data_IF_560513633681
#
_entry.id   IF_560513633681
#
_cell.length_a   1.000
_cell.length_b   1.000
_cell.length_c   1.000
_cell.angle_alpha   90.00
_cell.angle_beta   90.00
_cell.angle_gamma   90.00
#
_symmetry.space_group_name_H-M   'P 1'
#
loop_
_entity.id
_entity.type
_entity.pdbx_description
1 polymer ?
#
# COMPACT_ATOMS: atom_id res chain seq x y z
N UNK A 1 18.05 -8.19 -22.07
CA UNK A 1 17.01 -8.36 -21.31
C UNK A 1 15.72 -8.29 -22.08
N UNK A 2 15.21 -9.59 -22.54
CA UNK A 2 13.65 -9.67 -23.14
C UNK A 2 12.69 -9.07 -22.59
N UNK A 3 12.71 -7.50 -23.34
CA UNK A 3 11.55 -6.77 -23.32
C UNK A 3 10.15 -6.92 -24.15
N UNK A 4 9.41 -8.19 -22.56
CA UNK A 4 7.64 -8.53 -22.73
C UNK A 4 7.16 -7.57 -23.38
N UNK A 5 6.16 -7.92 -24.12
CA UNK A 5 5.44 -7.22 -25.17
C UNK A 5 4.35 -6.35 -24.35
N UNK A 6 3.18 -5.50 -24.81
CA UNK A 6 2.72 -4.67 -24.33
C UNK A 6 1.38 -4.94 -23.18
N UNK A 7 1.02 -6.38 -24.40
CA UNK A 7 0.22 -7.34 -23.34
C UNK A 7 0.57 -7.43 -21.83
N UNK A 8 1.55 -8.00 -21.98
CA UNK A 8 2.11 -8.79 -20.52
C UNK A 8 2.28 -7.49 -19.80
N UNK A 9 3.02 -5.94 -20.44
CA UNK A 9 2.70 -5.14 -19.54
C UNK A 9 1.61 -4.51 -18.76
N UNK A 10 0.68 -4.46 -19.91
CA UNK A 10 -0.21 -4.44 -18.98
C UNK A 10 -1.10 -5.08 -17.90
N UNK A 11 -0.91 -6.42 -18.06
CA UNK A 11 -1.54 -7.55 -17.63
C UNK A 11 -0.53 -7.69 -15.77
N UNK A 12 0.56 -6.89 -16.08
CA UNK A 12 1.43 -6.90 -15.07
C UNK A 12 0.91 -5.80 -13.89
N UNK A 13 1.03 -4.59 -14.88
CA UNK A 13 0.10 -3.42 -14.41
C UNK A 13 -1.11 -3.96 -13.39
N UNK A 14 -1.98 -4.35 -13.85
CA UNK A 14 -3.76 -4.93 -13.47
C UNK A 14 -3.19 -5.05 -12.03
N UNK A 15 -2.03 -7.19 -12.11
CA UNK A 15 -1.77 -7.41 -10.85
C UNK A 15 -1.32 -6.32 -10.04
N UNK A 16 -0.43 -5.56 -10.34
CA UNK A 16 0.78 -5.15 -9.48
C UNK A 16 -0.47 -3.93 -8.49
N UNK A 17 -1.75 -3.55 -9.78
CA UNK A 17 -2.53 -2.58 -8.41
C UNK A 17 -3.81 -3.27 -8.00
N UNK A 18 -3.65 -4.32 -8.41
CA UNK A 18 -4.86 -5.40 -7.79
C UNK A 18 -4.25 -5.90 -6.60
N UNK A 19 -3.24 -5.98 -6.37
CA UNK A 19 -2.20 -6.68 -5.37
C UNK A 19 -2.06 -5.64 -4.09
N UNK A 20 -2.33 -4.54 -4.15
CA UNK A 20 -2.76 -3.49 -3.24
C UNK A 20 -3.81 -3.24 -2.64
N UNK A 21 -4.94 -4.14 -2.86
CA UNK A 21 -5.98 -4.21 -2.42
C UNK A 21 -5.92 -5.01 -0.95
N UNK A 22 -5.26 -6.16 -0.70
CA UNK A 22 -4.34 -6.39 0.26
C UNK A 22 -4.80 -5.90 1.84
N UNK A 23 -4.73 -4.17 1.42
CA UNK A 23 -4.76 -3.31 2.69
C UNK A 23 -5.75 -3.73 2.89
N UNK A 24 -7.03 -3.73 2.06
CA UNK A 24 -8.02 -3.58 2.99
C UNK A 24 -8.22 -4.71 3.96
N UNK A 25 -7.85 -5.90 3.99
CA UNK A 25 -8.12 -6.89 4.52
C UNK A 25 -7.36 -6.28 5.73
N UNK A 26 -6.17 -5.91 6.11
CA UNK A 26 -5.08 -5.52 6.99
C UNK A 26 -5.74 -4.42 7.98
N UNK A 27 -6.44 -3.58 7.33
CA UNK A 27 -6.95 -2.53 8.23
C UNK A 27 -8.25 -3.07 8.88
N UNK A 28 -8.75 -3.77 8.27
CA UNK A 28 -10.67 -3.93 8.96
C UNK A 28 -10.42 -4.90 9.85
N UNK A 29 -9.65 -5.77 9.45
CA UNK A 29 -9.54 -7.15 10.35
C UNK A 29 -8.42 -6.67 11.16
N UNK A 30 -7.16 -7.00 10.70
CA UNK A 30 -6.16 -6.98 11.59
C UNK A 30 -5.87 -6.14 12.28
N UNK A 31 -5.62 -5.03 11.89
CA UNK A 31 -5.64 -3.49 13.02
C UNK A 31 -6.96 -2.82 14.08
N UNK A 32 -8.26 -3.63 13.39
CA UNK A 32 -8.97 -3.48 14.44
C UNK A 32 -8.93 -4.66 15.14
N UNK A 33 -8.51 -5.91 14.90
CA UNK A 33 -8.43 -6.86 16.57
C UNK A 33 -6.92 -6.44 16.96
N UNK A 34 -5.93 -6.04 16.75
CA UNK A 34 -4.72 -5.74 17.50
C UNK A 34 -5.23 -4.56 18.76
N UNK A 35 -6.12 -3.37 17.31
CA UNK A 35 -6.00 -2.22 18.73
C UNK A 35 -7.38 -2.48 19.80
N UNK A 36 -7.97 -3.73 19.81
CA UNK A 36 -9.07 -4.35 20.72
C UNK A 36 -8.12 -4.93 21.49
N UNK A 37 -7.38 -5.93 21.02
CA UNK A 37 -5.99 -6.66 21.79
C UNK A 37 -5.17 -5.65 22.69
N UNK A 38 -5.19 -3.95 22.53
CA UNK A 38 -4.22 -3.31 22.93
C UNK A 38 -3.03 -3.65 22.96
N UNK A 39 -2.84 -3.80 20.84
CA UNK A 39 -1.39 -4.48 20.71
C UNK A 39 -0.75 -2.81 19.61
N UNK A 40 -1.77 -2.32 19.21
CA UNK A 40 -1.73 -1.20 18.45
C UNK A 40 -2.38 -0.30 18.56
N UNK A 41 -1.77 1.54 18.32
CA UNK A 41 -2.75 2.52 19.08
C UNK A 41 -3.69 3.02 17.96
N UNK A 42 -4.50 3.76 18.83
CA UNK A 42 -5.94 4.02 18.05
C UNK A 42 -5.13 4.91 16.15
N UNK A 43 -3.81 5.70 16.50
CA UNK A 43 -3.54 6.61 15.30
C UNK A 43 -3.10 5.31 14.34
N UNK A 44 -2.63 4.20 14.47
CA UNK A 44 -2.70 3.15 13.60
C UNK A 44 -4.14 2.62 12.52
N UNK A 45 -4.75 3.28 12.78
CA UNK A 45 -6.52 2.25 12.28
C UNK A 45 -6.95 3.72 11.73
N UNK A 46 -8.29 3.58 10.94
CA UNK A 46 -8.66 4.49 9.86
C UNK A 46 -9.49 5.81 11.06
N UNK A 47 -9.98 5.41 12.27
CA UNK A 47 -10.08 6.14 13.21
C UNK A 47 -9.36 7.37 13.19
N UNK A 48 -7.90 6.86 13.51
CA UNK A 48 -7.02 8.16 13.72
C UNK A 48 -6.44 8.43 12.52
N UNK A 49 -5.01 8.14 11.98
CA UNK A 49 -4.14 8.69 10.98
C UNK A 49 -3.87 7.92 9.98
N UNK A 50 -4.66 6.93 9.92
CA UNK A 50 -4.62 6.00 8.72
C UNK A 50 -5.23 5.93 7.56
N UNK A 51 -4.96 6.69 6.22
CA UNK A 51 -5.76 6.61 4.92
C UNK A 51 -5.67 4.91 3.90
N UNK A 52 -4.82 4.09 4.20
CA UNK A 52 -4.43 3.19 3.62
C UNK A 52 -5.80 2.15 2.93
N UNK A 53 -6.92 2.42 4.28
CA UNK A 53 -7.79 1.80 3.47
C UNK A 53 -8.28 2.52 1.98
N UNK A 54 -8.53 3.65 2.15
CA UNK A 54 -8.56 4.42 0.77
C UNK A 54 -7.96 3.84 -0.63
N UNK A 55 -6.75 3.63 -0.41
CA UNK A 55 -6.29 2.47 -1.18
C UNK A 55 -6.19 0.91 -1.66
N UNK A 56 -6.22 0.40 -0.35
CA UNK A 56 -7.28 -0.79 -0.28
C UNK A 56 -8.40 -0.64 -0.87
N UNK A 57 -9.15 -0.10 -0.59
CA UNK A 57 -10.85 0.03 -0.74
C UNK A 57 -11.03 0.33 -2.89
N UNK A 58 -10.13 1.10 -3.48
CA UNK A 58 -9.40 1.76 -4.70
C UNK A 58 -9.14 0.67 -5.49
N UNK A 59 -8.27 0.09 -4.89
CA UNK A 59 -7.25 -1.13 -6.09
C UNK A 59 -8.02 -2.08 -6.64
N UNK A 60 -9.17 -2.87 -6.71
CA UNK A 60 -9.76 -3.50 -7.28
C UNK A 60 -10.88 -2.85 -8.35
N UNK A 61 -11.22 -1.32 -8.29
CA UNK A 61 -11.41 -0.44 -9.30
C UNK A 61 -10.73 -0.19 -10.01
N UNK A 62 -9.41 0.47 -9.66
CA UNK A 62 -8.87 1.05 -10.87
C UNK A 62 -8.02 0.21 -11.44
N UNK A 63 -7.63 -1.48 -10.74
CA UNK A 63 -7.54 -2.59 -11.81
C UNK A 63 -8.35 -2.72 -12.93
N UNK A 64 -9.62 -3.04 -12.15
CA UNK A 64 -10.73 -3.47 -13.51
C UNK A 64 -10.57 -1.67 -14.12
N UNK A 65 -11.14 -1.03 -14.31
CA UNK A 65 -10.84 0.24 -15.15
C UNK A 65 -9.77 0.15 -16.00
N UNK A 66 -8.11 -0.10 -15.30
CA UNK A 66 -7.05 -0.28 -15.95
C UNK A 66 -6.91 -0.95 -17.23
N UNK A 67 -7.59 -2.32 -16.67
CA UNK A 67 -7.78 -3.94 -17.53
C UNK A 67 -8.61 -3.35 -18.52
N UNK A 68 -9.79 -2.60 -18.32
CA UNK A 68 -10.97 -1.83 -19.42
C UNK A 68 -10.21 -0.90 -20.45
N UNK A 69 -9.18 -0.48 -19.99
CA UNK A 69 -8.35 1.00 -20.76
C UNK A 69 -9.32 1.95 -20.75
N UNK A 70 -9.90 1.89 -19.61
CA UNK A 70 -11.11 3.32 -19.22
C UNK A 70 -10.07 4.00 -18.37
N UNK A 71 -8.46 3.97 -17.90
CA UNK A 71 -8.08 4.82 -17.14
C UNK A 71 -6.53 5.16 -17.75
N UNK A 72 -5.99 6.11 -17.99
CA UNK A 72 -5.13 6.64 -18.84
C UNK A 72 -3.69 6.12 -17.38
N UNK A 73 -2.55 6.44 -17.89
CA UNK A 73 -1.32 5.80 -17.70
C UNK A 73 -0.87 6.96 -16.35
N UNK A 74 -1.33 8.36 -16.92
CA UNK A 74 -0.60 9.12 -15.99
C UNK A 74 -2.05 9.65 -14.72
N UNK A 75 -3.24 8.98 -14.75
CA UNK A 75 -3.90 8.94 -13.67
C UNK A 75 -3.59 7.40 -13.18
N UNK A 76 -3.42 6.58 -13.84
CA UNK A 76 -2.52 5.21 -12.66
C UNK A 76 -1.26 5.94 -12.17
N UNK A 77 -0.27 6.67 -12.82
CA UNK A 77 0.50 6.81 -12.10
C UNK A 77 0.16 7.69 -10.82
N UNK A 78 -0.56 8.72 -10.85
CA UNK A 78 -1.12 9.67 -9.45
C UNK A 78 -1.66 8.36 -8.63
N UNK A 79 -2.25 7.53 -9.14
CA UNK A 79 -2.73 6.71 -8.18
C UNK A 79 -1.87 6.05 -7.22
N UNK A 80 -0.55 5.74 -7.74
CA UNK A 80 0.21 4.98 -7.17
C UNK A 80 1.15 5.86 -6.51
N UNK A 81 1.37 7.17 -6.76
CA UNK A 81 1.81 7.87 -5.94
C UNK A 81 1.15 7.95 -4.63
N UNK A 82 -0.09 8.47 -4.91
CA UNK A 82 -0.61 8.63 -3.60
C UNK A 82 -1.01 7.23 -2.76
N UNK A 83 -0.68 5.97 -3.44
CA UNK A 83 -0.30 4.78 -2.71
C UNK A 83 0.92 4.87 -1.36
N UNK A 84 2.06 5.31 -2.33
CA UNK A 84 2.85 5.33 -1.50
C UNK A 84 2.95 6.85 -0.61
N UNK A 85 2.15 7.83 -0.75
CA UNK A 85 2.52 8.96 -0.10
C UNK A 85 1.46 8.45 1.72
N UNK A 86 0.10 7.38 1.24
CA UNK A 86 -0.12 6.85 2.18
C UNK A 86 0.50 5.91 3.18
N UNK A 87 1.08 5.05 2.48
CA UNK A 87 2.35 3.64 3.08
C UNK A 87 3.09 4.82 3.86
N UNK A 88 3.87 5.53 3.34
CA UNK A 88 4.89 6.17 4.18
C UNK A 88 4.16 7.08 5.84
N UNK A 89 3.12 7.61 5.35
CA UNK A 89 2.17 8.13 6.73
C UNK A 89 1.90 7.02 7.52
N UNK A 90 1.34 5.86 7.37
CA UNK A 90 1.15 4.48 8.17
C UNK A 90 2.30 4.23 8.83
N UNK A 91 3.78 3.73 7.99
CA UNK A 91 5.22 3.73 8.19
C UNK A 91 5.63 4.25 9.47
N UNK A 92 5.41 5.78 9.24
CA UNK A 92 6.14 6.56 10.13
C UNK A 92 5.67 6.67 10.93
N UNK A 93 3.89 6.48 11.20
CA UNK A 93 3.24 6.43 12.29
C UNK A 93 3.33 5.10 13.37
N UNK A 94 3.38 4.17 12.88
CA UNK A 94 3.76 2.90 13.26
C UNK A 94 5.37 2.78 13.85
N UNK A 95 6.01 3.75 13.06
CA UNK A 95 7.71 3.41 13.93
C UNK A 95 7.35 4.56 14.93
N UNK A 96 6.85 5.84 15.35
CA UNK A 96 6.93 6.35 16.36
C UNK A 96 5.66 5.97 17.21
N UNK A 97 4.82 5.14 17.21
CA UNK A 97 4.16 4.62 17.87
C UNK A 97 5.19 3.12 18.58
N UNK A 98 6.03 3.23 18.47
CA UNK A 98 7.04 1.74 18.64
C UNK A 98 7.04 2.60 20.23
N UNK A 99 7.69 1.27 21.50
CA UNK A 99 7.68 1.59 22.97
C UNK A 99 9.29 1.85 22.68
N UNK A 100 9.71 3.02 22.42
CA UNK A 100 11.25 3.49 22.53
C UNK A 100 11.40 4.96 22.63
N UNK A 101 12.40 5.58 23.25
CA UNK A 101 12.90 6.89 23.78
C UNK A 101 12.24 7.90 22.59
N UNK A 102 11.84 7.62 21.58
CA UNK A 102 11.51 8.62 20.62
C UNK A 102 10.17 8.35 20.12
N UNK A 103 9.15 7.74 20.99
CA UNK A 103 8.05 7.34 20.51
C UNK A 103 6.94 8.63 20.75
N UNK A 104 6.39 9.14 20.15
CA UNK A 104 5.21 10.39 19.90
C UNK A 104 3.85 10.05 20.14
N UNK A 105 3.30 8.78 18.77
CA UNK A 105 1.74 8.40 19.66
C UNK A 105 1.96 7.22 20.63
N UNK A 106 0.42 7.01 20.91
CA UNK A 106 -0.04 5.29 21.66
C UNK A 106 0.55 5.27 23.42
N UNK A 107 1.25 6.47 23.69
CA UNK A 107 1.87 6.20 24.89
C UNK A 107 0.99 5.25 25.89
N UNK A 108 -0.13 5.39 26.19
CA UNK A 108 -1.15 4.56 26.86
C UNK A 108 -1.09 3.36 26.22
N UNK A 109 -1.04 2.64 24.83
CA UNK A 109 -0.97 1.82 24.06
C UNK A 109 -0.38 1.19 22.63
N UNK A 110 0.93 1.57 23.22
CA UNK A 110 1.86 1.55 22.32
C UNK A 110 2.25 0.41 21.06
N UNK A 111 2.82 0.45 20.11
CA UNK A 111 2.80 -0.36 18.92
C UNK A 111 3.44 -1.70 19.25
N UNK A 112 3.24 -2.68 20.20
CA UNK A 112 4.11 -3.47 20.77
C UNK A 112 3.51 -4.98 19.50
N UNK A 113 2.53 -4.76 18.77
CA UNK A 113 2.03 -5.72 18.14
C UNK A 113 3.08 -6.19 16.74
N UNK A 114 4.01 -4.78 16.58
CA UNK A 114 4.30 -4.49 15.32
C UNK A 114 6.23 -5.79 15.67
N UNK A 115 6.07 -5.80 16.80
CA UNK A 115 7.25 -6.54 17.17
C UNK A 115 6.68 -8.16 17.87
N UNK A 116 5.71 -8.51 17.67
CA UNK A 116 5.13 -9.67 18.00
C UNK A 116 4.82 -10.77 16.58
N UNK A 117 5.16 -12.23 16.59
CA UNK A 117 5.21 -12.95 15.63
C UNK A 117 3.34 -13.79 16.11
N UNK A 118 2.81 -13.24 14.47
CA UNK A 118 2.96 -12.90 13.37
C UNK A 118 3.21 -11.86 12.92
N UNK A 119 2.47 -10.50 13.89
CA UNK A 119 2.52 -9.68 13.20
C UNK A 119 3.83 -8.69 12.51
N UNK A 120 4.95 -8.99 13.13
CA UNK A 120 6.24 -8.63 12.56
C UNK A 120 6.76 -8.73 11.22
N UNK A 121 5.73 -9.49 10.56
CA UNK A 121 5.69 -9.77 8.75
C UNK A 121 5.21 -8.66 8.44
N UNK A 122 4.32 -8.00 9.22
CA UNK A 122 4.06 -6.87 8.44
C UNK A 122 4.77 -5.90 7.88
N UNK A 123 5.41 -5.19 8.89
CA UNK A 123 6.94 -4.28 8.72
C UNK A 123 7.77 -5.19 7.52
N UNK A 124 8.09 -6.73 8.07
CA UNK A 124 8.63 -6.94 7.11
C UNK A 124 8.95 -7.36 6.07
N UNK A 125 7.76 -7.57 5.90
CA UNK A 125 7.32 -8.25 4.32
C UNK A 125 5.89 -7.73 3.68
N UNK A 126 4.94 -7.38 4.19
CA UNK A 126 4.11 -6.93 3.39
C UNK A 126 3.86 -5.36 3.34
N UNK A 127 4.28 -3.90 3.67
CA UNK A 127 5.08 -3.03 3.68
C UNK A 127 6.29 -2.98 2.92
N UNK A 128 7.19 -3.72 2.59
CA UNK A 128 8.35 -3.55 1.54
C UNK A 128 7.33 -3.78 -0.06
N UNK A 129 6.72 -5.30 0.17
CA UNK A 129 5.70 -5.78 -0.37
C UNK A 129 4.89 -4.88 -1.57
N UNK A 130 4.29 -3.92 -0.72
CA UNK A 130 3.34 -3.05 -0.66
C UNK A 130 3.93 -1.73 -1.79
N UNK A 131 5.15 -1.23 -1.08
CA UNK A 131 5.82 -0.34 -1.73
C UNK A 131 6.52 -0.95 -3.32
N UNK A 132 7.30 -2.29 -3.40
CA UNK A 132 7.82 -2.34 -4.36
C UNK A 132 6.80 -2.66 -5.81
N UNK A 133 5.38 -2.82 -5.54
CA UNK A 133 4.37 -2.75 -5.92
C UNK A 133 3.97 -1.46 -6.47
N UNK A 134 4.20 -0.45 -6.26
CA UNK A 134 3.53 0.93 -6.33
C UNK A 134 4.97 1.13 -7.40
N UNK A 135 6.56 0.84 -6.89
CA UNK A 135 7.26 1.63 -7.85
C UNK A 135 7.75 0.72 -9.05
N UNK A 136 7.36 -0.49 -8.73
CA UNK A 136 7.94 -1.44 -10.35
C UNK A 136 6.18 -0.85 -11.40
N UNK A 137 5.12 -0.69 -10.51
CA UNK A 137 4.23 -0.17 -11.64
C UNK A 137 4.43 1.25 -12.12
N UNK A 138 4.73 2.28 -11.12
CA UNK A 138 5.26 3.46 -11.86
C UNK A 138 6.32 2.93 -12.99
N UNK A 139 7.68 2.36 -12.79
CA UNK A 139 8.44 2.45 -13.87
C UNK A 139 7.99 1.41 -15.32
N UNK A 140 6.92 0.61 -15.32
CA UNK A 140 6.28 -0.39 -16.22
C UNK A 140 5.37 1.16 -17.13
N UNK A 141 4.30 2.02 -16.06
CA UNK A 141 3.36 3.03 -16.68
C UNK A 141 5.13 4.53 -17.52
N UNK A 142 5.92 4.31 -16.86
CA UNK A 142 7.37 5.21 -17.32
C UNK A 142 7.97 4.97 -18.77
N UNK A 143 7.96 3.53 -18.64
CA UNK A 143 8.29 2.69 -19.76
C UNK A 143 7.68 2.87 -20.87
N UNK A 144 6.23 3.04 -20.95
CA UNK A 144 5.01 2.68 -21.51
C UNK A 144 5.29 4.20 -22.49
N UNK A 145 5.34 5.16 -21.78
CA UNK A 145 4.95 6.61 -23.00
C UNK A 145 6.21 6.58 -23.21
N UNK A 146 7.09 6.75 -22.65
CA UNK A 146 8.45 6.67 -23.64
C UNK A 146 8.35 5.85 -24.78
N UNK A 147 7.74 4.88 -24.97
CA UNK A 147 7.99 4.04 -26.37
C UNK A 147 6.92 4.63 -27.30
N UNK A 148 6.23 5.78 -27.05
CA UNK A 148 5.23 5.79 -28.31
C UNK A 148 4.23 5.35 -28.56
N UNK A 149 3.88 4.40 -28.17
CA UNK A 149 2.72 3.70 -28.00
C UNK A 149 1.33 4.47 -26.65
N UNK A 150 0.99 5.26 -27.77
CA UNK A 150 0.08 5.99 -27.19
C UNK A 150 -1.38 5.30 -27.91
N UNK A 151 -2.39 4.34 -26.64
CA UNK A 151 -3.03 3.66 -27.45
C UNK A 151 -3.93 4.14 -28.43
#
# INVERSE_FOLDING_TARGET
LFRKGPEYQSLSITWLIGFQGFRLLIETFLFHGLYSAKLIPLEMTILGRNPDLLIGLSAPIVAFLWHKKKLGPMVTALWNLLGLITLINIVATAILSLPTSFQVFGHDQPNIGALMFPFVLLPAFLVPAAFFGHIYALDLLWNRNRSGKVD
#
